data_IF_757502614803
#
_entry.id   IF_757502614803
#
_cell.length_a   1.000
_cell.length_b   1.000
_cell.length_c   1.000
_cell.angle_alpha   90.00
_cell.angle_beta   90.00
_cell.angle_gamma   90.00
#
_symmetry.space_group_name_H-M   'P 1'
#
loop_
_entity.id
_entity.type
_entity.pdbx_description
1 polymer ?
#
# COMPACT_ATOMS: atom_id res chain seq x y z
N UNK A 1 9.90 16.87 7.45
CA UNK A 1 8.67 17.11 6.58
C UNK A 1 8.97 16.83 5.15
N UNK A 2 9.05 15.63 4.36
CA UNK A 2 9.36 15.49 3.05
C UNK A 2 7.57 15.07 2.06
N UNK A 3 7.17 16.32 1.63
CA UNK A 3 6.23 16.16 0.64
C UNK A 3 6.68 15.61 -0.66
N UNK A 4 6.55 14.48 -1.00
CA UNK A 4 6.40 13.44 -2.10
C UNK A 4 5.95 14.20 -2.85
N UNK A 5 6.29 14.88 -3.96
CA UNK A 5 5.02 15.38 -4.91
C UNK A 5 5.76 14.66 -6.69
N UNK A 6 4.94 13.34 -6.48
CA UNK A 6 5.06 12.59 -7.84
C UNK A 6 4.28 13.34 -9.21
N UNK A 7 5.44 13.95 -9.41
CA UNK A 7 5.12 14.65 -10.56
C UNK A 7 5.13 13.44 -11.91
N UNK A 8 4.06 12.79 -12.40
CA UNK A 8 3.86 12.31 -13.50
C UNK A 8 4.10 12.91 -14.92
N UNK A 9 5.36 12.64 -15.29
CA UNK A 9 6.52 13.54 -16.43
C UNK A 9 7.15 12.31 -16.91
N UNK A 10 6.37 11.97 -17.93
CA UNK A 10 7.58 11.71 -19.19
C UNK A 10 8.16 10.30 -18.62
N UNK A 11 8.00 9.01 -19.23
CA UNK A 11 8.85 7.62 -19.85
C UNK A 11 9.95 7.36 -19.06
N UNK A 12 9.50 6.14 -17.87
CA UNK A 12 9.84 5.47 -17.28
C UNK A 12 11.12 6.06 -16.07
N UNK A 13 10.20 6.19 -14.80
CA UNK A 13 10.45 5.28 -13.76
C UNK A 13 9.15 4.93 -13.05
N UNK A 14 8.42 3.72 -13.11
CA UNK A 14 7.16 3.44 -12.89
C UNK A 14 7.23 3.51 -10.93
N UNK A 15 8.13 3.57 -10.64
CA UNK A 15 8.04 3.54 -9.06
C UNK A 15 8.67 4.31 -8.27
N UNK A 16 8.46 5.81 -7.74
CA UNK A 16 8.57 6.38 -7.20
C UNK A 16 9.72 6.60 -6.08
N UNK A 17 10.18 6.38 -6.17
CA UNK A 17 11.53 6.39 -5.16
C UNK A 17 10.76 5.86 -3.30
N UNK A 18 11.29 4.75 -3.44
CA UNK A 18 11.55 4.39 -1.50
C UNK A 18 12.13 5.06 -0.85
N UNK A 19 11.73 5.39 0.59
CA UNK A 19 12.79 5.19 1.54
C UNK A 19 11.70 5.87 3.08
N UNK A 20 10.75 5.16 3.71
CA UNK A 20 10.71 5.28 4.63
C UNK A 20 10.24 3.91 5.43
N UNK A 21 11.49 3.43 6.31
CA UNK A 21 11.14 1.93 6.90
C UNK A 21 10.21 2.45 8.09
N UNK A 22 8.79 2.11 7.96
CA UNK A 22 7.75 3.06 8.90
C UNK A 22 7.09 1.26 9.29
N UNK A 23 6.82 1.27 10.62
CA UNK A 23 5.87 -0.19 10.99
C UNK A 23 4.48 0.67 11.03
N UNK A 24 4.12 2.11 10.97
CA UNK A 24 3.60 2.85 10.86
C UNK A 24 3.24 3.56 9.89
N UNK A 25 2.41 3.88 8.53
CA UNK A 25 2.61 5.11 7.17
C UNK A 25 1.04 5.45 8.00
N UNK A 26 1.21 6.95 8.64
CA UNK A 26 0.10 7.22 9.56
C UNK A 26 -0.76 7.57 8.43
N UNK A 27 -0.61 8.38 7.17
CA UNK A 27 -1.48 9.14 6.53
C UNK A 27 -1.06 9.26 4.68
N UNK A 28 -1.70 9.23 3.89
CA UNK A 28 -1.82 9.26 2.44
C UNK A 28 -2.77 10.18 2.28
N UNK A 29 -2.59 11.20 2.00
CA UNK A 29 -3.08 12.55 1.50
C UNK A 29 -3.29 12.60 -0.03
N UNK A 30 -4.63 12.01 -0.60
CA UNK A 30 -4.86 12.30 -2.36
C UNK A 30 -5.01 13.69 -2.26
N UNK A 31 -4.23 14.87 -2.70
CA UNK A 31 -4.07 16.55 -2.77
C UNK A 31 -5.41 16.38 -4.46
N UNK A 32 -4.72 15.74 -5.54
CA UNK A 32 -5.45 15.85 -6.95
C UNK A 32 -5.36 14.03 -7.54
N UNK A 33 -6.84 14.05 -8.05
CA UNK A 33 -7.07 12.86 -9.02
C UNK A 33 -7.13 12.73 -10.33
N UNK A 34 -6.68 11.96 -11.33
CA UNK A 34 -6.24 11.54 -12.19
C UNK A 34 -7.80 10.67 -12.93
N UNK A 35 -7.99 10.80 -14.15
CA UNK A 35 -8.53 9.24 -14.57
C UNK A 35 -8.13 8.02 -13.80
N UNK A 36 -9.09 7.24 -13.15
CA UNK A 36 -8.95 6.19 -12.56
C UNK A 36 -8.65 5.34 -13.13
N UNK A 37 -7.97 4.27 -13.24
CA UNK A 37 -7.85 2.93 -13.91
C UNK A 37 -7.39 1.72 -12.54
N UNK A 38 -7.72 0.36 -13.28
CA UNK A 38 -8.03 -0.93 -12.48
C UNK A 38 -6.56 -1.13 -12.10
N UNK A 39 -5.83 -0.90 -12.78
CA UNK A 39 -4.25 -0.57 -11.88
C UNK A 39 -3.67 0.08 -11.00
N UNK A 40 -4.69 1.44 -10.85
CA UNK A 40 -4.14 2.28 -9.88
C UNK A 40 -3.97 1.61 -9.04
N UNK A 41 -3.03 1.76 -8.08
CA UNK A 41 -2.42 0.99 -6.82
C UNK A 41 -1.77 2.06 -5.40
N UNK A 42 -2.24 2.38 -3.97
CA UNK A 42 -1.78 2.62 -2.95
C UNK A 42 -1.42 1.82 -2.03
N UNK A 43 -0.06 1.55 -1.51
CA UNK A 43 0.04 0.87 -0.43
C UNK A 43 1.58 0.61 -0.28
N UNK A 44 1.82 -0.70 0.35
CA UNK A 44 2.99 -1.66 0.67
C UNK A 44 3.40 -2.63 -0.50
N UNK A 45 4.69 -3.03 0.09
CA UNK A 45 5.16 -4.19 -0.34
C UNK A 45 6.72 -4.39 0.68
N UNK A 46 6.95 -5.83 0.65
CA UNK A 46 7.87 -6.28 0.99
C UNK A 46 9.61 -6.26 0.61
N UNK A 47 9.22 -6.24 -1.19
CA UNK A 47 10.44 -6.00 -1.56
C UNK A 47 10.07 -5.19 -3.35
N UNK A 48 10.95 -4.18 -3.22
CA UNK A 48 10.78 -3.04 -4.30
C UNK A 48 10.94 -4.37 -5.56
N UNK A 49 10.07 -4.53 -6.48
CA UNK A 49 10.11 -5.43 -7.50
C UNK A 49 10.19 -4.27 -8.76
N UNK A 50 11.05 -4.23 -9.85
CA UNK A 50 10.81 -3.75 -11.24
C UNK A 50 10.30 -4.46 -12.12
N UNK A 51 8.94 -4.24 -13.40
CA UNK A 51 8.44 -4.88 -13.91
C UNK A 51 7.24 -5.09 -13.79
N UNK A 52 6.49 -4.20 -12.34
CA UNK A 52 5.22 -4.85 -12.53
C UNK A 52 4.44 -3.59 -12.47
N UNK A 53 3.26 -3.36 -13.13
CA UNK A 53 2.53 -2.20 -13.71
C UNK A 53 1.74 -1.91 -12.38
N UNK A 54 2.30 -2.51 -11.10
CA UNK A 54 0.94 -1.97 -9.73
C UNK A 54 1.55 -2.97 -8.83
N UNK A 55 0.79 -2.47 -7.76
CA UNK A 55 1.30 -2.88 -6.13
C UNK A 55 -0.12 -4.25 -6.26
N UNK A 56 -0.91 -4.64 -6.97
CA UNK A 56 -1.49 -5.43 -7.43
C UNK A 56 -1.03 -6.71 -7.46
N UNK A 57 0.08 -7.11 -6.31
CA UNK A 57 1.13 -8.44 -6.70
C UNK A 57 1.27 -9.28 -5.49
N UNK A 58 1.93 -10.23 -5.01
CA UNK A 58 2.45 -11.06 -4.47
C UNK A 58 3.39 -9.94 -3.31
N UNK A 59 3.70 -10.43 -2.48
CA UNK A 59 4.30 -9.88 -1.17
C UNK A 59 4.08 -8.31 -1.11
N UNK A 60 2.75 -7.85 -1.97
CA UNK A 60 2.12 -6.48 -1.23
C UNK A 60 0.56 -6.65 -0.98
N UNK A 61 0.34 -5.32 0.18
CA UNK A 61 -0.91 -4.81 0.27
C UNK A 61 -1.10 -3.56 -0.45
N UNK A 62 -2.57 -3.51 -1.01
CA UNK A 62 -2.69 -1.65 -1.13
C UNK A 62 -3.95 -1.78 -1.50
N UNK A 63 -4.77 -0.53 -1.62
CA UNK A 63 -5.98 -0.34 -2.23
C UNK A 63 -5.71 0.30 -3.54
N UNK A 64 -7.05 0.53 -4.28
CA UNK A 64 -6.91 0.88 -5.89
C UNK A 64 -7.78 2.03 -5.53
N UNK A 65 -7.79 2.96 -6.44
CA UNK A 65 -8.64 4.38 -6.87
C UNK A 65 -9.92 3.94 -6.08
N UNK A 66 -10.43 2.76 -7.11
CA UNK A 66 -12.13 2.46 -6.74
C UNK A 66 -12.40 1.64 -5.16
N UNK A 67 -11.29 1.71 -4.76
CA UNK A 67 -11.61 1.30 -3.05
C UNK A 67 -11.24 -0.26 -2.65
N UNK A 68 -10.80 -1.05 -3.80
CA UNK A 68 -11.26 -2.70 -4.05
C UNK A 68 -9.65 -2.77 -3.09
N UNK A 69 -9.60 -3.57 -2.02
CA UNK A 69 -8.40 -3.64 -1.64
C UNK A 69 -7.79 -5.29 -1.83
N UNK A 70 -6.52 -5.10 -1.61
CA UNK A 70 -5.69 -6.34 -2.78
C UNK A 70 -4.82 -6.75 -1.50
N UNK A 71 -4.50 -7.88 -1.19
CA UNK A 71 -3.54 -8.37 -0.43
C UNK A 71 -2.82 -9.56 -1.14
N UNK A 72 -1.61 -9.83 -1.27
CA UNK A 72 -0.64 -10.85 -2.22
C UNK A 72 -1.15 -10.85 -3.25
N UNK A 73 -2.41 -9.76 -4.11
CA UNK A 73 -2.72 -9.67 -5.29
C UNK A 73 -3.77 -10.33 -5.33
N UNK A 74 -4.45 -10.61 -4.40
CA UNK A 74 -5.78 -11.03 -4.04
C UNK A 74 -6.40 -10.04 -4.01
N UNK A 75 -7.72 -9.15 -4.37
CA UNK A 75 -8.97 -8.60 -4.31
C UNK A 75 -9.65 -9.11 -3.08
N UNK A 76 -9.95 -8.47 -1.79
CA UNK A 76 -10.67 -8.84 -1.14
C UNK A 76 -12.23 -8.14 -1.07
N UNK A 77 -12.63 -9.06 -0.46
CA UNK A 77 -14.53 -8.82 -0.30
C UNK A 77 -15.15 -7.55 -0.07
N UNK A 78 -14.56 -7.01 1.14
CA UNK A 78 -14.62 -6.10 1.57
C UNK A 78 -13.63 -4.73 0.88
N UNK A 79 -14.51 -3.61 0.38
CA UNK A 79 -14.22 -2.61 -0.28
C UNK A 79 -13.99 -1.37 0.77
N UNK A 80 -13.50 -0.25 0.62
CA UNK A 80 -13.54 0.77 1.10
C UNK A 80 -14.19 1.92 -0.11
N UNK A 81 -14.49 2.95 0.43
CA UNK A 81 -15.03 3.94 -0.27
C UNK A 81 -14.30 4.27 -1.33
N UNK A 82 -14.37 4.54 -2.56
CA UNK A 82 -13.10 5.28 -3.82
C UNK A 82 -12.99 6.65 -3.16
N UNK A 83 -11.66 6.55 -3.71
CA UNK A 83 -10.85 7.48 -3.51
C UNK A 83 -11.16 8.72 -4.45
N UNK A 84 -11.18 9.49 -3.58
CA UNK A 84 -11.32 11.23 -3.98
C UNK A 84 -10.24 12.26 -3.49
N UNK A 85 -10.08 13.55 -4.05
CA UNK A 85 -9.49 14.38 -4.07
C UNK A 85 -9.66 14.89 -2.41
N UNK A 86 -9.22 15.28 -1.57
CA UNK A 86 -9.56 15.29 0.12
C UNK A 86 -9.14 14.19 0.86
N UNK A 87 -9.64 12.30 -0.37
CA UNK A 87 -8.97 11.19 0.71
C UNK A 87 -8.09 11.20 1.49
N UNK A 88 -8.07 10.41 2.49
CA UNK A 88 -6.96 10.45 3.36
C UNK A 88 -6.68 8.28 3.08
N UNK A 89 -5.78 8.06 3.38
CA UNK A 89 -5.51 6.48 3.22
C UNK A 89 -4.53 6.32 4.18
N UNK A 90 -5.03 5.78 5.46
CA UNK A 90 -3.97 4.91 6.48
C UNK A 90 -3.61 3.56 6.67
N UNK A 91 -2.52 3.20 6.93
CA UNK A 91 -1.91 1.79 6.76
C UNK A 91 -0.82 1.83 8.46
N UNK A 92 -2.40 1.19 9.16
CA UNK A 92 -1.54 0.49 10.33
C UNK A 92 -1.31 -0.72 10.84
N UNK A 93 -0.67 -1.27 11.35
CA UNK A 93 0.45 -2.31 10.85
C UNK A 93 0.77 -2.63 12.75
N UNK A 94 0.14 -4.11 12.92
CA UNK A 94 0.64 -4.68 14.15
C UNK A 94 1.09 -6.02 14.07
N UNK A 95 2.28 -6.59 14.92
CA UNK A 95 3.17 -7.89 14.76
C UNK A 95 2.29 -8.67 15.59
N UNK A 96 1.24 -9.62 14.90
CA UNK A 96 0.45 -10.52 15.86
C UNK A 96 1.88 -11.51 16.43
N UNK A 97 1.89 -11.52 17.62
CA UNK A 97 2.88 -12.59 18.04
C UNK A 97 1.99 -13.86 18.27
N UNK A 98 3.22 -14.86 17.56
CA UNK A 98 2.43 -16.28 17.12
C UNK A 98 3.47 -16.94 17.90
N UNK A 99 3.19 -17.20 19.25
CA UNK A 99 3.58 -17.93 20.50
C UNK A 99 5.38 -17.95 20.16
N UNK A 100 6.08 -19.04 21.10
CA UNK A 100 7.07 -18.82 21.43
C UNK A 100 7.43 -19.55 19.50
N UNK A 101 9.15 -18.66 19.25
CA UNK A 101 9.57 -19.04 17.90
C UNK A 101 9.68 -20.71 17.80
N UNK A 102 9.16 -21.66 17.00
CA UNK A 102 9.63 -22.35 16.69
C UNK A 102 10.53 -22.60 15.62
N UNK A 103 11.60 -23.97 16.04
CA UNK A 103 13.13 -24.15 15.54
C UNK A 103 12.76 -24.09 13.94
N UNK A 104 11.70 -24.27 13.35
CA UNK A 104 12.01 -24.26 11.83
C UNK A 104 10.65 -22.61 11.00
N UNK A 105 11.61 -22.00 10.49
CA UNK A 105 10.67 -21.00 9.68
C UNK A 105 9.22 -20.74 9.66
N UNK A 106 8.95 -20.11 11.04
CA UNK A 106 7.74 -19.41 10.91
C UNK A 106 7.46 -18.43 10.32
N UNK A 107 6.18 -18.77 10.37
CA UNK A 107 5.11 -17.31 9.41
C UNK A 107 5.20 -15.84 9.91
N UNK A 108 5.75 -15.24 9.27
CA UNK A 108 5.41 -13.84 10.29
C UNK A 108 3.80 -13.55 9.75
N UNK A 109 3.37 -12.74 11.28
CA UNK A 109 1.93 -12.33 10.74
C UNK A 109 2.00 -10.71 10.91
N UNK A 110 1.31 -10.07 10.23
CA UNK A 110 0.99 -8.64 10.25
C UNK A 110 -0.24 -8.73 10.02
N UNK A 111 -0.98 -7.93 11.44
CA UNK A 111 -2.51 -6.83 11.42
C UNK A 111 -2.42 -6.03 10.34
N UNK A 112 -2.66 -5.59 9.21
CA UNK A 112 -2.98 -4.47 8.77
C UNK A 112 -4.47 -4.02 8.52
N UNK A 113 -4.60 -2.60 8.83
CA UNK A 113 -5.64 -1.74 8.88
C UNK A 113 -5.77 -0.89 7.90
N UNK A 114 -6.51 -1.36 7.33
CA UNK A 114 -6.83 0.27 6.17
C UNK A 114 -7.60 0.81 6.08
N UNK A 115 -7.67 1.89 6.45
CA UNK A 115 -8.55 2.96 6.86
C UNK A 115 -8.61 4.21 6.02
N UNK A 116 -9.45 4.60 5.01
CA UNK A 116 -10.33 5.72 4.48
C UNK A 116 -11.49 6.07 4.49
N UNK A 117 -11.65 7.36 4.23
CA UNK A 117 -13.24 7.97 4.41
C UNK A 117 -14.31 7.52 5.35
N UNK A 118 -13.99 7.33 6.83
CA UNK A 118 -14.57 6.55 8.03
C UNK A 118 -14.92 4.89 8.06
N UNK A 119 -14.05 4.31 7.03
CA UNK A 119 -14.24 3.14 6.78
C UNK A 119 -13.32 2.32 7.10
N UNK A 120 -12.93 1.33 7.30
CA UNK A 120 -11.42 0.57 8.10
C UNK A 120 -12.21 -1.01 7.20
N UNK A 121 -10.63 -1.94 6.67
CA UNK A 121 -10.62 -3.21 6.66
C UNK A 121 -9.57 -3.53 7.45
N UNK A 122 -9.85 -4.34 8.34
CA UNK A 122 -8.85 -5.33 8.90
C UNK A 122 -8.51 -6.38 8.51
N UNK A 123 -7.58 -7.20 8.45
CA UNK A 123 -6.81 -8.52 8.01
C UNK A 123 -5.44 -8.92 8.61
N UNK A 124 -5.42 -10.16 8.39
CA UNK A 124 -4.39 -10.78 8.65
C UNK A 124 -3.31 -10.93 7.22
N UNK A 125 -2.13 -10.21 7.09
CA UNK A 125 -1.46 -10.28 6.48
C UNK A 125 0.26 -11.51 6.78
N UNK A 126 0.21 -13.07 6.20
CA UNK A 126 0.97 -13.42 6.35
C UNK A 126 2.10 -13.43 5.19
N UNK A 127 3.23 -13.50 5.52
CA UNK A 127 4.38 -13.55 5.25
C UNK A 127 5.33 -14.89 5.54
N UNK A 128 6.20 -15.36 4.38
CA UNK A 128 6.99 -15.96 4.18
C UNK A 128 8.81 -15.91 5.14
N UNK A 129 8.90 -15.03 5.29
CA UNK A 129 10.01 -14.43 5.75
C UNK A 129 9.84 -12.98 6.98
N UNK A 130 9.87 -13.30 8.19
CA UNK A 130 10.52 -11.69 8.76
C UNK A 130 10.89 -10.30 8.04
N UNK A 131 9.99 -9.81 8.44
CA UNK A 131 10.48 -8.05 7.50
C UNK A 131 10.08 -7.22 8.89
N UNK A 132 11.45 -6.96 9.08
CA UNK A 132 11.17 -5.47 9.72
C UNK A 132 11.37 -4.02 9.45
N UNK A 133 11.43 -3.87 8.19
CA UNK A 133 10.66 -2.84 7.35
C UNK A 133 9.69 -3.04 5.79
N UNK A 134 8.85 -2.70 5.77
CA UNK A 134 8.06 -2.40 4.35
C UNK A 134 8.42 -0.86 3.42
N UNK A 135 7.98 -1.30 2.70
CA UNK A 135 8.54 -0.05 1.04
C UNK A 135 6.90 0.15 0.79
N UNK A 136 6.80 1.72 0.76
CA UNK A 136 5.53 2.28 0.24
C UNK A 136 5.95 2.47 -0.98
N UNK A 137 4.57 2.23 -1.99
CA UNK A 137 4.20 2.96 -3.31
C UNK A 137 3.04 3.20 -3.88
N UNK A 138 3.29 3.83 -4.89
CA UNK A 138 1.97 4.00 -6.05
C UNK A 138 2.23 3.98 -7.13
N UNK A 139 1.08 3.70 -7.94
CA UNK A 139 1.23 3.75 -9.29
C UNK A 139 -0.08 4.24 -9.61
N UNK A 140 -0.40 5.18 -10.93
CA UNK A 140 -1.27 5.39 -11.32
C UNK A 140 -1.17 5.83 -13.04
N UNK A 141 -1.84 5.07 -13.84
CA UNK A 141 -1.93 4.75 -15.33
C UNK A 141 -1.63 6.16 -16.02
N UNK A 142 -3.15 6.55 -15.25
CA UNK A 142 -3.29 8.63 -16.02
C UNK A 142 -2.43 9.40 -15.28
N UNK A 143 -1.94 10.17 -15.58
CA UNK A 143 -1.71 11.68 -15.12
C UNK A 143 -2.65 12.49 -14.26
N UNK A 144 -2.35 13.49 -13.34
CA UNK A 144 -3.38 14.32 -12.68
C UNK A 144 -3.12 13.82 -11.20
N UNK A 145 -2.77 12.32 -10.79
CA UNK A 145 -2.73 11.93 -9.55
C UNK A 145 -2.01 12.81 -8.70
N UNK A 146 -2.32 13.03 -7.09
CA UNK A 146 -0.84 14.04 -6.54
C UNK A 146 -1.26 13.27 -5.06
N UNK A 147 -0.27 12.39 -4.40
CA UNK A 147 -0.21 12.06 -3.16
C UNK A 147 0.63 12.32 -2.31
N UNK A 148 0.22 12.75 -1.62
CA UNK A 148 1.18 13.34 0.06
C UNK A 148 1.31 12.63 1.03
N UNK A 149 2.80 11.70 1.20
CA UNK A 149 2.79 10.85 2.18
C UNK A 149 3.20 11.42 3.69
N UNK A 150 3.05 10.96 4.67
CA UNK A 150 3.48 12.03 6.11
C UNK A 150 4.13 10.83 6.64
#
# INVERSE_FOLDING_TARGET
ESAICGDVEQHNEKLCSFTTKALHIQLDRIETVGQPDRRDSLGVCVEQQNGYDSLQRDKAVCISTNGAVFVNGKEMTNQLPAVTSGSTVTFDMEVVQLGPPSTEGGNFKLRVTISSNNREVVFDWVLDQCCVSLYFGCSFLYPGWKVLVF
#
